data_IF_953445772051
#
_entry.id   IF_953445772051
#
_cell.length_a   1.000
_cell.length_b   1.000
_cell.length_c   1.000
_cell.angle_alpha   90.00
_cell.angle_beta   90.00
_cell.angle_gamma   90.00
#
_symmetry.space_group_name_H-M   'P 1'
#
loop_
_entity.id
_entity.type
_entity.pdbx_description
1 polymer ?
#
# COMPACT_ATOMS: atom_id res chain seq x y z
N UNK A 1 50.60 65.19 -15.01
CA UNK A 1 49.73 65.58 -14.80
C UNK A 1 48.48 63.99 -14.94
N UNK A 2 48.27 63.77 -13.13
CA UNK A 2 47.21 63.95 -12.60
C UNK A 2 45.51 63.73 -13.50
N UNK A 3 44.96 63.03 -13.35
CA UNK A 3 43.70 63.26 -11.76
C UNK A 3 43.22 61.84 -12.10
N UNK A 4 43.65 60.53 -11.18
CA UNK A 4 43.11 60.15 -9.92
C UNK A 4 41.54 59.52 -10.12
N UNK A 5 42.12 58.26 -9.22
CA UNK A 5 40.60 58.03 -8.20
C UNK A 5 39.43 57.25 -8.72
N UNK A 6 38.68 56.68 -8.27
CA UNK A 6 38.83 55.66 -7.02
C UNK A 6 37.82 53.85 -7.41
N UNK A 7 38.11 53.51 -7.02
CA UNK A 7 37.43 52.06 -6.44
C UNK A 7 35.55 51.69 -6.43
N UNK A 8 35.33 51.04 -7.72
CA UNK A 8 34.07 50.17 -6.50
C UNK A 8 33.74 48.89 -7.66
N UNK A 9 34.21 47.62 -6.57
CA UNK A 9 33.43 46.87 -5.56
C UNK A 9 31.93 46.35 -6.08
N UNK A 10 31.97 45.04 -5.72
CA UNK A 10 31.45 43.99 -5.60
C UNK A 10 30.65 43.54 -6.13
N UNK A 11 30.08 41.91 -6.55
CA UNK A 11 28.71 41.27 -6.74
C UNK A 11 28.17 41.41 -8.13
N UNK A 12 28.95 40.71 -8.99
CA UNK A 12 27.88 39.47 -9.89
C UNK A 12 26.95 38.45 -8.91
N UNK A 13 25.85 39.10 -8.60
CA UNK A 13 25.15 38.16 -7.56
C UNK A 13 24.86 36.85 -8.43
N UNK A 14 25.50 35.98 -8.39
CA UNK A 14 25.15 34.75 -8.30
C UNK A 14 23.67 34.38 -7.86
N UNK A 15 22.53 34.84 -8.46
CA UNK A 15 21.42 34.40 -7.97
C UNK A 15 21.23 33.10 -8.32
N UNK A 16 22.26 32.51 -7.01
CA UNK A 16 21.60 31.09 -6.30
C UNK A 16 20.10 31.56 -6.15
N UNK A 17 19.59 31.28 -7.35
CA UNK A 17 18.18 30.57 -6.86
C UNK A 17 17.84 29.90 -5.66
N UNK A 18 18.00 29.73 -4.64
CA UNK A 18 17.94 28.63 -3.90
C UNK A 18 16.82 27.75 -4.19
N UNK A 19 17.70 26.41 -4.56
CA UNK A 19 17.32 25.09 -5.23
C UNK A 19 15.82 25.17 -4.71
N UNK A 20 15.10 25.45 -5.97
CA UNK A 20 13.30 24.59 -5.76
C UNK A 20 13.66 23.73 -5.64
N UNK A 21 13.89 22.71 -4.60
CA UNK A 21 14.06 21.45 -4.20
C UNK A 21 12.27 21.47 -3.92
N UNK A 22 11.64 20.79 -5.22
CA UNK A 22 10.38 20.75 -5.78
C UNK A 22 10.23 19.86 -4.42
N UNK A 23 9.57 20.47 -3.49
CA UNK A 23 9.08 19.63 -2.25
C UNK A 23 8.04 18.48 -2.60
N UNK A 24 8.18 17.67 -3.29
CA UNK A 24 7.08 16.67 -3.51
C UNK A 24 6.56 16.42 -2.43
N UNK A 25 6.53 16.58 -1.27
CA UNK A 25 5.49 17.12 -0.18
C UNK A 25 4.75 18.07 -0.20
N UNK A 26 3.39 17.90 -0.20
CA UNK A 26 2.09 18.50 -0.13
C UNK A 26 2.39 19.10 1.23
N UNK A 27 1.95 20.71 1.22
CA UNK A 27 1.82 21.59 2.70
C UNK A 27 0.78 21.37 3.34
N UNK A 28 -0.08 20.44 3.17
CA UNK A 28 -0.84 19.88 3.91
C UNK A 28 -0.57 18.54 4.59
N UNK A 29 0.13 17.95 4.50
CA UNK A 29 1.09 16.31 4.89
C UNK A 29 1.94 17.36 6.37
N UNK A 30 1.43 16.82 6.92
CA UNK A 30 1.78 17.10 8.73
C UNK A 30 3.28 16.37 8.68
N UNK A 31 4.36 17.01 9.18
CA UNK A 31 5.92 16.03 9.18
C UNK A 31 6.06 15.81 10.89
N UNK A 32 6.21 14.93 11.12
CA UNK A 32 6.79 15.12 12.43
C UNK A 32 8.31 14.70 12.82
N UNK A 33 8.12 15.27 13.64
CA UNK A 33 9.72 15.73 14.61
C UNK A 33 10.74 14.15 15.32
N UNK A 34 11.46 14.43 14.29
CA UNK A 34 12.23 13.09 15.09
C UNK A 34 12.93 12.80 16.51
N UNK A 35 13.10 14.48 17.09
CA UNK A 35 12.53 14.47 18.31
C UNK A 35 11.79 14.53 19.29
N UNK A 36 10.51 14.23 18.49
CA UNK A 36 8.98 14.29 19.71
C UNK A 36 8.85 12.80 20.30
N UNK A 37 8.87 13.30 21.65
CA UNK A 37 8.82 12.51 22.43
C UNK A 37 7.30 11.54 22.47
N UNK A 38 6.16 11.97 21.34
CA UNK A 38 4.77 11.68 21.23
C UNK A 38 5.25 11.12 19.54
N UNK A 39 6.27 10.77 18.65
CA UNK A 39 6.60 10.78 17.33
C UNK A 39 5.10 9.78 16.90
N UNK A 40 5.08 8.94 17.60
CA UNK A 40 3.53 7.66 17.18
C UNK A 40 2.27 8.44 17.21
N UNK A 41 2.23 9.17 18.03
CA UNK A 41 1.17 9.84 18.50
C UNK A 41 1.20 10.99 16.76
N UNK A 42 2.12 11.86 16.91
CA UNK A 42 2.11 12.65 15.72
C UNK A 42 2.01 11.94 14.43
N UNK A 43 2.57 10.68 13.80
CA UNK A 43 2.18 10.03 12.54
C UNK A 43 0.57 9.58 12.59
N UNK A 44 0.21 9.26 13.57
CA UNK A 44 -0.92 8.96 13.85
C UNK A 44 -2.12 10.07 13.60
N UNK A 45 -1.86 11.25 13.89
CA UNK A 45 -2.91 12.46 13.82
C UNK A 45 -2.22 13.21 12.17
N UNK A 46 -1.10 12.96 11.76
CA UNK A 46 -0.80 13.26 10.38
C UNK A 46 -1.69 12.33 9.27
N UNK A 47 -1.50 10.77 9.89
CA UNK A 47 -2.78 10.38 8.67
C UNK A 47 -3.57 10.77 8.76
N UNK A 48 -4.44 10.80 10.07
CA UNK A 48 -6.00 11.15 10.11
C UNK A 48 -6.37 12.49 9.52
N UNK A 49 -5.32 13.60 9.84
CA UNK A 49 -5.54 14.44 8.57
C UNK A 49 -5.63 14.57 7.69
N UNK A 50 -5.00 13.26 6.60
CA UNK A 50 -5.29 12.90 5.34
C UNK A 50 -6.45 12.51 4.97
N UNK A 51 -6.75 10.75 6.03
CA UNK A 51 -7.61 10.68 5.93
C UNK A 51 -8.69 11.63 4.20
N UNK A 52 -9.61 12.41 4.88
CA UNK A 52 -10.23 13.05 3.75
C UNK A 52 -9.73 13.06 1.94
N UNK A 53 -8.00 12.74 2.06
CA UNK A 53 -7.99 12.89 0.86
C UNK A 53 -7.05 11.66 0.07
N UNK A 54 -7.48 10.13 1.12
CA UNK A 54 -6.79 9.66 0.77
C UNK A 54 -8.00 8.48 -0.61
N UNK A 55 -8.88 9.23 -0.30
CA UNK A 55 -9.78 8.61 -1.64
C UNK A 55 -9.55 9.17 -2.70
N UNK A 56 -8.49 10.22 -2.79
CA UNK A 56 -7.89 10.51 -4.26
C UNK A 56 -6.40 10.47 -4.68
N UNK A 57 -6.21 9.95 -3.48
CA UNK A 57 -4.20 9.49 -2.91
C UNK A 57 -3.79 10.90 -2.77
N UNK A 58 -2.00 11.03 -3.23
CA UNK A 58 -1.51 12.07 -3.10
C UNK A 58 -0.77 11.97 -4.95
N UNK A 59 -1.12 12.78 -6.16
CA UNK A 59 -0.74 12.03 -6.78
C UNK A 59 0.98 12.82 -6.83
N UNK A 60 1.38 13.88 -5.97
CA UNK A 60 2.87 14.80 -5.82
C UNK A 60 3.87 13.54 -5.38
N UNK A 61 3.16 12.34 -4.62
CA UNK A 61 3.77 11.66 -3.55
C UNK A 61 3.81 10.35 -5.23
N UNK A 62 2.69 10.32 -5.76
CA UNK A 62 3.10 8.71 -6.69
C UNK A 62 1.97 7.73 -5.36
N UNK A 63 1.30 8.59 -4.50
CA UNK A 63 0.25 7.94 -3.68
C UNK A 63 -1.24 7.11 -4.27
N UNK A 64 -1.45 6.38 -4.30
CA UNK A 64 -2.66 5.99 -4.96
C UNK A 64 -4.12 5.86 -4.26
N UNK A 65 -5.18 6.38 -4.58
CA UNK A 65 -6.31 6.66 -4.03
C UNK A 65 -6.44 5.02 -3.19
N UNK A 66 -6.71 5.12 -2.04
CA UNK A 66 -7.08 4.14 -1.08
C UNK A 66 -8.35 3.81 -1.05
N UNK A 67 -9.60 4.41 -2.15
CA UNK A 67 -10.90 4.52 -2.03
C UNK A 67 -11.93 4.96 -3.38
N UNK A 68 -12.06 4.24 -4.13
CA UNK A 68 -11.36 2.93 -4.47
C UNK A 68 -9.93 2.91 -4.92
N UNK A 69 -9.46 1.79 -4.38
CA UNK A 69 -7.94 1.28 -4.60
C UNK A 69 -8.33 0.44 -5.99
N UNK A 70 -7.27 1.06 -6.72
CA UNK A 70 -7.86 -0.16 -8.11
C UNK A 70 -5.73 -0.78 -8.86
N UNK A 71 -5.99 -2.07 -8.91
CA UNK A 71 -5.19 -3.20 -9.66
C UNK A 71 -5.15 -3.00 -11.23
N UNK A 72 -4.80 -2.92 -11.82
CA UNK A 72 -5.20 -3.21 -13.29
C UNK A 72 -4.68 -4.52 -13.48
N UNK A 73 -3.78 -5.33 -13.18
CA UNK A 73 -3.98 -6.92 -13.11
C UNK A 73 -3.02 -7.40 -12.03
N UNK A 74 -3.24 -8.78 -11.77
CA UNK A 74 -2.36 -9.63 -10.90
C UNK A 74 -2.25 -10.98 -11.24
N UNK A 75 -0.55 -11.33 -11.93
CA UNK A 75 -0.88 -12.81 -12.26
C UNK A 75 0.00 -13.62 -10.56
N UNK A 76 -1.34 -14.17 -10.14
CA UNK A 76 -1.02 -15.06 -9.62
C UNK A 76 -0.50 -16.48 -9.79
N UNK A 77 0.81 -17.10 -9.63
CA UNK A 77 0.76 -18.28 -9.52
C UNK A 77 1.22 -19.22 -8.78
N UNK A 78 0.94 -20.42 -8.14
CA UNK A 78 1.28 -21.04 -6.88
C UNK A 78 1.22 -22.30 -6.70
N UNK A 79 2.02 -23.16 -6.58
CA UNK A 79 2.41 -24.85 -6.83
C UNK A 79 2.87 -25.14 -5.55
N UNK A 80 1.78 -25.32 -4.61
CA UNK A 80 1.42 -26.04 -3.08
C UNK A 80 1.03 -27.07 -2.95
N UNK A 81 1.49 -27.74 -1.91
CA UNK A 81 0.90 -29.17 -1.64
C UNK A 81 -1.05 -28.67 -1.37
N UNK A 82 -1.69 -27.77 -0.42
CA UNK A 82 -2.75 -27.27 -0.16
C UNK A 82 -3.57 -26.58 -1.68
N UNK A 83 -2.96 -26.00 -2.34
CA UNK A 83 -3.21 -25.56 -3.72
C UNK A 83 -2.34 -25.03 -4.78
N UNK A 84 -2.69 -25.77 -6.27
CA UNK A 84 -2.44 -25.06 -7.48
C UNK A 84 -3.41 -24.21 -7.75
N UNK A 85 -2.82 -22.99 -8.33
CA UNK A 85 -3.37 -21.80 -8.61
C UNK A 85 -2.73 -21.45 -9.56
N UNK A 86 -3.42 -21.29 -11.15
CA UNK A 86 -2.72 -20.06 -11.73
C UNK A 86 -3.91 -19.53 -12.23
N UNK A 87 -4.06 -17.70 -11.54
CA UNK A 87 -4.97 -17.17 -11.99
C UNK A 87 -4.12 -15.60 -12.59
N UNK A 88 -5.08 -15.28 -13.49
CA UNK A 88 -4.93 -14.18 -14.19
C UNK A 88 -5.93 -13.00 -13.73
N UNK A 89 -5.91 -12.25 -12.96
CA UNK A 89 -6.78 -10.84 -12.38
C UNK A 89 -6.37 -9.84 -13.29
N UNK A 90 -7.66 -9.20 -13.18
CA UNK A 90 -7.96 -8.03 -14.61
C UNK A 90 -9.08 -6.85 -13.21
N UNK A 91 -8.93 -5.70 -13.60
CA UNK A 91 -10.10 -4.66 -12.72
C UNK A 91 -9.78 -4.95 -11.93
N UNK A 92 -9.19 -5.26 -11.24
CA UNK A 92 -9.26 -5.42 -9.44
C UNK A 92 -9.74 -4.28 -9.05
N UNK A 93 -10.89 -3.80 -8.14
CA UNK A 93 -11.33 -3.12 -7.62
C UNK A 93 -11.51 -2.99 -6.21
N UNK A 94 -10.98 -2.62 -5.01
CA UNK A 94 -11.41 -2.60 -3.84
C UNK A 94 -11.97 -1.53 -3.10
N UNK A 95 -13.09 -1.52 -2.90
CA UNK A 95 -13.95 -0.39 -1.55
C UNK A 95 -13.13 -0.64 -0.42
N UNK A 96 -13.72 0.45 0.91
CA UNK A 96 -13.63 0.70 2.42
C UNK A 96 -12.39 0.82 2.70
N UNK A 97 -11.42 0.96 1.79
CA UNK A 97 -9.54 1.47 2.36
C UNK A 97 -9.32 2.28 3.22
N UNK A 98 -10.54 3.55 3.18
CA UNK A 98 -10.42 4.62 3.41
C UNK A 98 -11.13 4.58 5.24
N UNK A 99 -11.50 3.24 5.66
CA UNK A 99 -12.20 3.41 7.01
C UNK A 99 -11.59 2.61 7.49
N UNK A 100 -10.11 2.47 7.44
CA UNK A 100 -9.39 1.75 8.35
C UNK A 100 -9.18 2.66 9.69
N UNK A 101 -8.89 1.81 10.99
CA UNK A 101 -9.20 1.75 12.00
C UNK A 101 -7.56 1.64 12.78
N UNK A 102 -6.96 2.51 13.30
CA UNK A 102 -5.11 2.44 13.72
C UNK A 102 -5.54 1.72 14.53
N UNK A 103 -5.41 0.32 15.32
CA UNK A 103 -5.40 -0.08 16.72
C UNK A 103 -3.90 0.06 17.35
N UNK A 104 -2.81 0.56 16.83
CA UNK A 104 -1.85 0.94 17.09
C UNK A 104 -0.52 1.23 15.98
N UNK A 105 0.52 1.83 16.26
CA UNK A 105 1.76 2.34 15.61
C UNK A 105 2.65 2.54 16.81
N UNK A 106 4.17 1.55 16.43
CA UNK A 106 5.36 1.64 17.06
C UNK A 106 6.12 1.72 15.87
N UNK A 107 7.09 2.75 16.13
CA UNK A 107 7.95 2.64 15.29
C UNK A 107 9.29 3.17 16.72
N UNK A 108 10.43 2.73 15.91
CA UNK A 108 11.69 2.29 16.61
C UNK A 108 12.91 3.18 15.08
N UNK A 109 13.38 4.86 15.54
CA UNK A 109 13.37 5.76 14.56
C UNK A 109 15.55 5.40 14.68
N UNK A 110 15.93 4.67 15.36
CA UNK A 110 17.17 4.18 15.47
C UNK A 110 17.31 2.61 14.65
N UNK A 111 15.86 1.94 14.56
CA UNK A 111 16.12 0.47 13.40
C UNK A 111 15.27 0.73 12.23
N UNK A 112 15.16 2.20 11.79
CA UNK A 112 14.44 2.78 11.06
C UNK A 112 13.17 1.72 10.91
N UNK A 113 12.51 1.10 11.82
CA UNK A 113 11.59 -0.33 11.77
C UNK A 113 10.17 0.65 12.44
N UNK A 114 9.03 0.07 11.78
CA UNK A 114 7.09 0.19 12.27
C UNK A 114 6.92 -1.14 12.48
N UNK A 115 5.90 -0.93 13.63
CA UNK A 115 4.90 -1.78 13.63
C UNK A 115 4.00 -1.53 13.80
N UNK A 116 2.68 -1.54 12.49
CA UNK A 116 1.56 -1.03 12.44
C UNK A 116 0.38 -2.47 12.69
N UNK A 117 -0.55 -1.90 13.44
CA UNK A 117 -1.93 -2.66 13.75
C UNK A 117 -2.79 -1.90 13.15
N UNK A 118 -3.81 -2.23 12.08
CA UNK A 118 -5.36 -1.39 11.68
C UNK A 118 -6.68 -2.38 11.49
N UNK A 119 -7.68 -2.04 11.30
CA UNK A 119 -8.77 -2.99 11.54
C UNK A 119 -9.54 -2.07 10.00
N UNK A 120 -10.10 -2.73 9.33
CA UNK A 120 -10.57 -2.58 7.91
C UNK A 120 -12.03 -3.03 8.77
N UNK A 121 -13.17 -2.20 8.88
CA UNK A 121 -14.61 -2.38 9.13
C UNK A 121 -14.96 -3.56 7.98
N UNK A 122 -15.06 -2.94 6.73
CA UNK A 122 -15.89 -3.53 5.64
C UNK A 122 -14.61 -3.00 4.38
N UNK A 123 -14.31 -4.33 3.75
CA UNK A 123 -14.05 -4.11 1.84
C UNK A 123 -14.44 -5.03 1.19
N UNK A 124 -15.19 -4.09 0.37
CA UNK A 124 -15.54 -4.65 -0.77
C UNK A 124 -14.28 -5.14 -2.10
N UNK A 125 -14.56 -6.31 -2.66
CA UNK A 125 -13.42 -6.33 -3.74
C UNK A 125 -14.45 -6.83 -5.24
N UNK A 126 -14.24 -6.16 -6.33
CA UNK A 126 -14.14 -7.21 -7.52
C UNK A 126 -13.22 -6.89 -8.68
N UNK A 127 -13.05 -8.29 -9.02
CA UNK A 127 -11.81 -8.89 -10.00
C UNK A 127 -12.88 -9.47 -11.30
N UNK A 128 -12.39 -9.26 -12.58
CA UNK A 128 -12.22 -10.22 -13.24
C UNK A 128 -11.02 -11.26 -13.03
N UNK A 129 -11.51 -12.30 -13.70
CA UNK A 129 -10.69 -13.62 -13.24
C UNK A 129 -10.70 -14.53 -14.32
N UNK A 130 -9.47 -15.04 -15.02
CA UNK A 130 -9.09 -16.31 -15.39
C UNK A 130 -8.25 -17.25 -14.38
N UNK A 131 -9.07 -18.19 -13.97
CA UNK A 131 -8.46 -19.30 -12.93
C UNK A 131 -8.82 -20.30 -14.00
N UNK A 132 -7.01 -21.24 -13.12
CA UNK A 132 -7.37 -23.01 -13.07
C UNK A 132 -6.78 -23.11 -11.60
N UNK A 133 -7.60 -23.61 -10.77
CA UNK A 133 -7.12 -23.86 -9.62
C UNK A 133 -7.61 -25.30 -9.25
N UNK A 134 -6.86 -25.64 -8.33
CA UNK A 134 -7.05 -26.90 -7.96
C UNK A 134 -6.94 -26.75 -6.03
N UNK A 135 -7.88 -27.08 -5.55
CA UNK A 135 -7.58 -26.65 -4.11
C UNK A 135 -8.50 -27.34 -2.88
N UNK A 136 -7.78 -27.84 -2.31
CA UNK A 136 -8.31 -29.61 -1.18
C UNK A 136 -8.97 -30.66 -2.68
N UNK A 137 -10.33 -30.70 -2.45
CA UNK A 137 -10.83 -31.83 -2.79
C UNK A 137 -11.68 -30.91 -4.41
N UNK A 138 -11.38 -29.65 -4.48
CA UNK A 138 -12.02 -28.86 -5.61
C UNK A 138 -11.22 -28.79 -6.73
N UNK A 139 -11.09 -28.55 -7.79
CA UNK A 139 -11.37 -28.79 -8.95
C UNK A 139 -12.00 -27.17 -9.95
N UNK A 140 -11.52 -26.15 -10.42
CA UNK A 140 -11.94 -25.05 -10.60
C UNK A 140 -11.61 -24.43 -12.34
N UNK A 141 -11.96 -24.39 -13.23
CA UNK A 141 -11.33 -23.77 -13.73
C UNK A 141 -12.59 -23.00 -14.52
N UNK A 142 -12.00 -21.71 -15.25
CA UNK A 142 -13.16 -20.76 -15.66
C UNK A 142 -12.80 -19.16 -15.24
N UNK A 143 -13.57 -18.52 -16.72
CA UNK A 143 -13.57 -17.06 -16.12
C UNK A 143 -14.84 -15.95 -16.04
N UNK A 144 -14.71 -15.28 -15.62
CA UNK A 144 -15.81 -14.27 -15.27
C UNK A 144 -15.29 -12.95 -13.93
N UNK A 145 -16.68 -12.91 -13.49
CA UNK A 145 -16.54 -11.89 -12.06
C UNK A 145 -16.68 -12.29 -10.79
N UNK A 146 -15.56 -11.96 -10.17
CA UNK A 146 -15.17 -12.51 -8.60
C UNK A 146 -16.22 -10.94 -7.97
N UNK A 147 -16.99 -11.54 -6.84
CA UNK A 147 -16.93 -10.32 -5.60
C UNK A 147 -17.06 -10.72 -4.53
N UNK A 148 -16.05 -9.97 -3.35
CA UNK A 148 -16.03 -9.99 -2.17
C UNK A 148 -16.46 -9.04 -1.35
N UNK A 149 -17.38 -9.66 0.10
CA UNK A 149 -17.55 -8.61 1.04
C UNK A 149 -16.44 -9.37 1.90
N UNK A 150 -15.97 -9.06 2.52
CA UNK A 150 -15.02 -9.00 3.78
C UNK A 150 -15.39 -8.14 5.28
N UNK A 151 -15.62 -8.35 6.21
CA UNK A 151 -15.62 -7.33 7.55
C UNK A 151 -14.66 -8.00 8.87
N UNK A 152 -14.67 -7.11 9.51
CA UNK A 152 -13.69 -6.97 10.65
C UNK A 152 -12.34 -7.23 10.04
N UNK A 153 -11.51 -7.21 9.26
CA UNK A 153 -10.03 -7.11 8.59
C UNK A 153 -9.24 -6.63 9.08
N UNK A 154 -8.59 -7.12 9.75
CA UNK A 154 -7.32 -7.22 10.86
C UNK A 154 -6.01 -7.16 10.29
N UNK A 155 -5.07 -6.28 10.17
CA UNK A 155 -4.16 -6.13 9.54
C UNK A 155 -2.96 -6.09 10.60
N UNK A 156 -2.07 -6.77 10.46
CA UNK A 156 -0.23 -6.42 11.42
C UNK A 156 0.54 -6.62 9.98
N UNK A 157 1.02 -5.39 10.31
CA UNK A 157 2.28 -4.91 9.33
C UNK A 157 3.55 -4.68 10.11
N UNK A 158 4.20 -5.58 9.95
CA UNK A 158 6.05 -4.90 10.35
C UNK A 158 7.08 -4.58 8.71
N UNK A 159 7.21 -3.64 9.17
CA UNK A 159 8.67 -3.29 8.26
C UNK A 159 9.58 -2.75 9.09
N UNK A 160 11.09 -2.70 8.05
CA UNK A 160 12.20 -1.94 8.15
C UNK A 160 12.26 -0.63 6.83
N UNK A 161 13.25 0.10 7.33
CA UNK A 161 13.80 0.44 6.18
C UNK A 161 15.15 0.71 6.52
N UNK A 162 16.06 1.54 4.91
CA UNK A 162 17.39 1.50 4.83
C UNK A 162 18.14 2.84 4.60
N UNK A 163 18.78 3.86 4.80
CA UNK A 163 18.90 4.78 3.83
C UNK A 163 19.46 4.42 2.91
N UNK A 164 19.28 5.48 1.60
CA UNK A 164 20.10 4.94 0.71
C UNK A 164 20.83 6.53 0.46
N UNK A 165 22.26 6.96 -0.61
CA UNK A 165 22.23 8.19 -0.78
C UNK A 165 21.88 8.16 -2.22
N UNK A 166 21.43 9.22 -2.45
CA UNK A 166 21.15 9.62 -3.75
C UNK A 166 21.68 11.03 -4.43
N UNK A 167 22.68 11.37 -5.52
CA UNK A 167 22.66 12.91 -5.24
C UNK A 167 23.64 13.55 -4.35
N UNK A 168 24.21 12.39 -3.37
CA UNK A 168 24.76 13.35 -1.94
C UNK A 168 23.98 13.61 -0.92
N UNK A 169 22.82 12.94 -1.24
CA UNK A 169 21.40 13.17 -0.01
C UNK A 169 21.09 11.70 0.13
N UNK A 170 20.45 11.81 1.99
CA UNK A 170 19.97 10.91 1.96
C UNK A 170 18.63 10.74 2.31
N UNK A 171 18.04 9.28 1.51
CA UNK A 171 16.89 8.70 1.46
C UNK A 171 16.21 7.63 2.03
N UNK A 172 14.97 7.52 2.87
CA UNK A 172 14.80 6.22 3.08
C UNK A 172 14.13 5.51 2.02
N UNK A 173 14.80 3.99 1.88
CA UNK A 173 13.94 3.02 1.49
C UNK A 173 13.33 2.24 2.16
N UNK A 174 12.25 1.42 1.52
CA UNK A 174 11.48 0.08 2.44
C UNK A 174 12.71 -0.88 2.19
N UNK A 175 12.90 -1.02 2.97
CA UNK A 175 14.22 -2.76 3.42
C UNK A 175 13.36 -3.93 3.09
N UNK A 176 12.20 -3.91 4.07
CA UNK A 176 11.22 -5.49 4.40
C UNK A 176 9.81 -4.83 4.71
N UNK A 177 9.43 -6.33 4.08
CA UNK A 177 8.25 -5.36 4.86
C UNK A 177 7.37 -7.38 5.23
N UNK A 178 6.72 -7.51 6.65
CA UNK A 178 5.81 -8.42 6.61
C UNK A 178 4.28 -8.27 6.80
N UNK A 179 3.22 -8.82 6.30
CA UNK A 179 1.73 -8.36 6.81
C UNK A 179 1.54 -10.09 7.40
N UNK A 180 0.57 -9.67 8.28
CA UNK A 180 -0.18 -10.57 8.74
C UNK A 180 -1.89 -10.29 8.79
N UNK A 181 -2.62 -10.70 8.18
CA UNK A 181 -4.45 -10.58 7.61
C UNK A 181 -4.90 -11.73 8.30
N UNK A 182 -6.03 -11.26 8.75
CA UNK A 182 -7.52 -12.23 9.28
C UNK A 182 -8.25 -11.68 8.93
N UNK A 183 -9.38 -12.14 8.49
CA UNK A 183 -10.84 -11.90 8.27
C UNK A 183 -11.26 -12.37 9.41
N UNK A 184 -12.51 -11.62 9.74
CA UNK A 184 -13.38 -12.30 10.53
C UNK A 184 -14.48 -12.80 9.92
N UNK A 185 -14.94 -12.28 8.93
CA UNK A 185 -16.43 -13.28 8.07
C UNK A 185 -16.26 -12.21 6.56
N UNK A 186 -16.62 -13.15 6.10
CA UNK A 186 -16.69 -12.90 4.01
C UNK A 186 -17.63 -13.52 3.79
N UNK A 187 -18.38 -13.01 2.22
CA UNK A 187 -19.19 -13.49 1.29
C UNK A 187 -18.65 -12.87 -0.07
N UNK A 188 -18.78 -14.11 -1.01
CA UNK A 188 -18.41 -14.08 -1.80
C UNK A 188 -18.88 -14.22 -2.82
N UNK A 189 -19.39 -13.99 -3.89
CA UNK A 189 -19.80 -14.60 -5.06
C UNK A 189 -19.24 -14.46 -6.35
N UNK A 190 -19.81 -15.69 -7.64
CA UNK A 190 -19.07 -16.34 -8.58
C UNK A 190 -19.40 -16.28 -9.44
N UNK A 191 -19.28 -15.24 -10.59
CA UNK A 191 -20.10 -15.34 -11.68
C UNK A 191 -19.39 -15.86 -12.88
N UNK A 192 -19.35 -16.87 -13.17
CA UNK A 192 -19.20 -17.12 -14.49
C UNK A 192 -19.21 -17.46 -16.06
N UNK A 193 -18.27 -16.19 -17.07
CA UNK A 193 -18.88 -15.27 -18.04
C UNK A 193 -19.40 -16.69 -19.56
N UNK A 194 -19.43 -17.49 -19.36
CA UNK A 194 -19.70 -18.89 -20.10
C UNK A 194 -20.13 -20.39 -19.15
N UNK A 195 -21.65 -19.38 -17.81
CA UNK A 195 -21.85 -20.07 -17.27
C UNK A 195 -23.70 -20.69 -18.01
N UNK A 196 -23.22 -21.99 -18.87
CA UNK A 196 -24.31 -21.94 -19.80
C UNK A 196 -25.88 -22.64 -18.62
N UNK A 197 -24.95 -23.25 -17.70
CA UNK A 197 -25.99 -23.80 -17.07
C UNK A 197 -25.87 -23.61 -15.28
N UNK A 198 -25.24 -22.67 -14.77
CA UNK A 198 -25.14 -22.16 -13.39
C UNK A 198 -24.05 -23.06 -12.54
N UNK A 199 -23.67 -24.26 -13.34
CA UNK A 199 -23.26 -25.14 -12.46
C UNK A 199 -21.95 -25.32 -11.87
N UNK A 200 -20.76 -24.26 -12.56
CA UNK A 200 -19.52 -24.48 -12.51
C UNK A 200 -19.34 -23.19 -11.06
N UNK A 201 -20.02 -21.98 -11.13
CA UNK A 201 -20.39 -20.98 -10.38
C UNK A 201 -20.92 -21.28 -8.97
N UNK A 202 -22.32 -22.32 -8.95
CA UNK A 202 -22.87 -22.61 -7.96
C UNK A 202 -22.06 -23.79 -7.11
N UNK A 203 -21.39 -24.41 -7.86
CA UNK A 203 -20.02 -25.62 -6.86
C UNK A 203 -19.36 -24.89 -6.60
N UNK A 204 -18.43 -23.99 -7.33
CA UNK A 204 -17.32 -23.50 -6.56
C UNK A 204 -18.11 -22.35 -5.23
N UNK A 205 -19.36 -21.51 -5.39
CA UNK A 205 -19.53 -20.95 -4.35
C UNK A 205 -19.89 -21.72 -3.02
N UNK A 206 -20.61 -23.19 -3.52
CA UNK A 206 -20.90 -23.53 -2.51
C UNK A 206 -19.40 -24.65 -2.18
N UNK A 207 -18.51 -24.82 -2.71
CA UNK A 207 -17.48 -25.19 -1.96
C UNK A 207 -16.67 -24.06 -1.14
N UNK A 208 -16.85 -23.06 -1.38
CA UNK A 208 -16.67 -22.33 -0.81
C UNK A 208 -17.02 -21.39 0.64
N UNK A 209 -18.11 -21.60 0.42
CA UNK A 209 -18.91 -21.84 1.76
C UNK A 209 -19.10 -22.82 2.93
N UNK A 210 -18.92 -23.91 2.32
CA UNK A 210 -18.81 -25.48 3.00
C UNK A 210 -17.21 -25.26 3.38
N UNK A 211 -16.33 -24.91 2.96
CA UNK A 211 -14.74 -24.80 3.49
C UNK A 211 -14.04 -23.56 3.41
N UNK A 212 -14.92 -22.51 4.56
CA UNK A 212 -14.83 -21.01 4.08
C UNK A 212 -13.02 -20.71 4.84
N UNK A 213 -13.18 -21.35 6.26
CA UNK A 213 -11.81 -21.14 7.16
C UNK A 213 -10.50 -21.52 6.10
N UNK A 214 -10.85 -22.67 5.94
CA UNK A 214 -9.67 -23.31 5.29
C UNK A 214 -9.09 -22.88 3.64
N UNK A 215 -10.39 -22.50 3.01
CA UNK A 215 -9.66 -21.67 1.64
C UNK A 215 -9.35 -20.27 2.17
N UNK A 216 -9.65 -19.26 3.21
CA UNK A 216 -9.34 -18.61 3.68
C UNK A 216 -7.64 -18.64 4.19
N UNK A 217 -7.47 -19.79 4.72
CA UNK A 217 -5.99 -19.92 5.16
C UNK A 217 -5.36 -20.31 4.58
N UNK A 218 -5.61 -20.79 3.16
CA UNK A 218 -4.96 -21.46 1.96
C UNK A 218 -4.54 -19.94 1.19
N UNK A 219 -5.52 -19.22 0.76
CA UNK A 219 -5.57 -17.74 -0.04
C UNK A 219 -4.85 -16.56 0.74
N UNK A 220 -5.38 -16.61 1.80
CA UNK A 220 -4.25 -15.49 2.51
C UNK A 220 -3.10 -14.84 2.45
N UNK A 221 -1.62 -16.31 2.85
CA UNK A 221 -0.80 -15.93 2.28
C UNK A 221 -0.39 -15.07 1.25
N UNK A 222 -1.39 -15.68 0.05
CA UNK A 222 -0.99 -14.94 -1.50
C UNK A 222 -1.54 -13.31 -1.37
N UNK A 223 -2.49 -13.53 -0.63
CA UNK A 223 -3.09 -11.80 -0.40
C UNK A 223 -2.50 -11.16 0.26
N UNK A 224 -1.65 -11.58 1.47
CA UNK A 224 -0.04 -10.86 2.48
C UNK A 224 1.21 -10.43 1.10
N UNK A 225 0.75 -11.24 0.88
CA UNK A 225 2.10 -11.37 -0.64
C UNK A 225 1.96 -9.79 -1.34
N UNK A 226 1.13 -10.55 -2.00
CA UNK A 226 0.59 -8.72 -2.87
C UNK A 226 0.40 -7.80 -1.91
N UNK A 227 0.15 -7.67 -0.65
CA UNK A 227 0.12 -6.65 -0.17
C UNK A 227 1.72 -6.12 0.19
N UNK A 228 2.30 -6.89 0.73
CA UNK A 228 3.29 -6.79 1.07
C UNK A 228 4.42 -5.90 -0.20
N UNK A 229 4.10 -6.29 -1.40
CA UNK A 229 4.63 -5.50 -2.81
C UNK A 229 4.09 -4.21 -2.79
N UNK A 230 2.67 -4.14 -2.81
CA UNK A 230 1.97 -2.65 -2.64
C UNK A 230 2.50 -2.04 -1.89
N UNK A 231 2.61 -2.14 -0.39
CA UNK A 231 2.73 -1.58 0.52
C UNK A 231 4.43 -0.76 0.19
N UNK A 232 5.53 -1.62 -0.25
CA UNK A 232 6.70 -1.51 -0.31
C UNK A 232 6.68 -0.28 -1.67
N UNK A 233 5.64 -0.48 -2.81
CA UNK A 233 5.75 0.35 -3.40
C UNK A 233 5.44 1.59 -3.00
N UNK A 234 4.05 1.60 -2.50
CA UNK A 234 3.44 3.56 -2.28
C UNK A 234 4.58 3.48 -0.64
N UNK A 235 5.08 3.03 0.12
CA UNK A 235 6.38 3.35 1.06
C UNK A 235 7.01 4.42 0.34
N UNK A 236 7.90 3.38 -0.95
CA UNK A 236 9.16 3.87 -1.14
C UNK A 236 8.68 5.21 -2.26
N UNK A 237 7.27 5.22 -2.72
CA UNK A 237 7.05 6.76 -3.52
C UNK A 237 6.70 7.54 -2.23
N UNK A 238 6.54 7.30 -1.39
CA UNK A 238 6.02 8.28 0.10
C UNK A 238 7.72 8.94 0.43
N UNK A 239 8.88 7.80 0.55
CA UNK A 239 10.15 7.58 1.31
C UNK A 239 11.03 8.50 -0.04
N UNK A 240 10.58 8.18 -0.87
CA UNK A 240 11.68 8.96 -1.78
C UNK A 240 11.38 10.04 -2.35
N UNK A 241 10.10 10.67 -1.61
CA UNK A 241 9.64 11.67 -2.27
C UNK A 241 10.60 13.34 -2.03
N UNK A 242 11.46 12.71 -0.50
CA UNK A 242 12.16 14.48 -0.26
C UNK A 242 13.12 13.69 0.29
N UNK A 243 14.32 14.14 0.62
CA UNK A 243 15.37 13.88 1.60
C UNK A 243 15.03 13.36 3.00
N UNK A 244 15.99 12.57 3.66
CA UNK A 244 15.79 11.91 5.17
C UNK A 244 15.32 13.29 6.01
N UNK A 245 16.28 14.02 5.75
CA UNK A 245 16.53 15.15 6.59
C UNK A 245 14.78 16.14 6.66
N UNK A 246 14.42 16.00 5.42
CA UNK A 246 13.29 16.60 5.13
C UNK A 246 12.02 15.80 5.73
N UNK A 247 12.01 14.63 5.46
CA UNK A 247 10.93 13.61 5.41
C UNK A 247 11.01 13.65 7.33
N UNK A 248 11.54 13.31 7.86
CA UNK A 248 11.99 13.06 9.40
C UNK A 248 12.59 14.64 9.86
N UNK A 249 12.33 15.48 9.97
CA UNK A 249 12.70 16.47 10.48
C UNK A 249 13.13 16.86 11.69
N UNK A 250 14.51 17.17 12.71
CA UNK A 250 14.96 17.05 13.44
C UNK A 250 14.20 18.63 14.68
#
# INVERSE_FOLDING_TARGET
>A
MAVRLAAAVLIVVTVVLPGVLCRKIPSYVKLCKKSDPDFDACVISSVEALRPRLNKGIPKMNVPPADPFVLPALEVNRDRDAIKLRAHLQNIVAHGGTGFVINRLKTDLDKLAVELSITLPHIRATAEYDVDCRILLGNFKGQGVFMGNFTDVKVDVKGDGKVVKRNGEEYLEVNNVKTKIRVGDSSVKINAKDDRNGRLSESALQFYNQNKKEVLNIVLPIVQETAEEVITQIGNNILGSAPLSELLPA
#
